data_IF_166443843147
#
_entry.id   IF_166443843147
#
_cell.length_a   1.000
_cell.length_b   1.000
_cell.length_c   1.000
_cell.angle_alpha   90.00
_cell.angle_beta   90.00
_cell.angle_gamma   90.00
#
_symmetry.space_group_name_H-M   'P 1'
#
loop_
_entity.id
_entity.type
_entity.pdbx_description
1 polymer ?
#
# COMPACT_ATOMS: atom_id res chain seq x y z
N UNK A 1 -8.06 9.33 -18.26
CA UNK A 1 -7.31 8.23 -17.38
C UNK A 1 -8.84 8.20 -16.66
N UNK A 2 -9.09 6.44 -15.83
CA UNK A 2 -10.55 6.72 -15.60
C UNK A 2 -10.14 6.72 -14.13
N UNK A 3 -10.99 7.22 -13.42
CA UNK A 3 -11.31 7.59 -11.63
C UNK A 3 -12.26 6.63 -11.28
N UNK A 4 -11.17 6.04 -9.94
CA UNK A 4 -12.64 5.44 -9.16
C UNK A 4 -12.82 5.88 -7.96
N UNK A 5 -14.34 6.30 -7.84
CA UNK A 5 -15.26 6.90 -6.30
C UNK A 5 -14.90 6.29 -5.27
N UNK A 6 -14.38 6.82 -4.07
CA UNK A 6 -14.87 5.57 -3.33
C UNK A 6 -15.54 6.97 -1.83
N UNK A 7 -16.56 6.81 -1.90
CA UNK A 7 -17.58 7.44 -0.86
C UNK A 7 -17.15 6.93 0.59
N UNK A 8 -16.43 7.06 1.42
CA UNK A 8 -16.57 6.75 3.21
C UNK A 8 -18.02 7.46 3.72
N UNK A 9 -17.64 6.14 5.05
CA UNK A 9 -19.04 6.32 5.80
C UNK A 9 -19.14 7.84 6.59
N UNK A 10 -18.38 8.72 6.25
CA UNK A 10 -18.37 10.30 6.57
C UNK A 10 -19.00 10.88 5.46
N UNK A 11 -19.74 10.37 4.35
CA UNK A 11 -19.70 11.20 2.95
C UNK A 11 -18.83 12.07 1.86
N UNK A 12 -17.42 11.36 2.63
CA UNK A 12 -16.31 12.56 1.52
C UNK A 12 -16.59 11.10 0.65
N UNK A 13 -16.25 11.94 -0.72
CA UNK A 13 -15.62 10.81 -2.15
C UNK A 13 -14.51 11.26 -2.34
N UNK A 14 -13.83 10.42 -2.32
CA UNK A 14 -12.33 10.46 -2.69
C UNK A 14 -12.17 9.69 -4.11
N UNK A 15 -11.42 10.41 -5.03
CA UNK A 15 -11.29 10.22 -6.41
C UNK A 15 -9.73 9.50 -6.46
N UNK A 16 -9.78 8.20 -6.78
CA UNK A 16 -8.71 7.51 -7.20
C UNK A 16 -8.01 7.01 -8.95
N UNK A 17 -7.07 7.52 -9.10
CA UNK A 17 -6.69 7.14 -10.59
C UNK A 17 -6.57 5.78 -10.71
N UNK A 18 -7.10 5.07 -11.61
CA UNK A 18 -6.80 3.38 -11.77
C UNK A 18 -5.77 3.28 -12.60
N UNK A 19 -5.08 2.61 -11.70
CA UNK A 19 -3.58 1.78 -12.85
C UNK A 19 -4.42 1.16 -14.37
N UNK A 20 -3.71 1.98 -14.82
CA UNK A 20 -3.44 1.45 -16.34
C UNK A 20 -2.83 0.43 -16.37
N UNK A 21 -3.50 -0.55 -17.77
CA UNK A 21 -2.83 -1.83 -18.08
C UNK A 21 -1.53 -2.24 -18.34
N UNK A 22 -1.45 -1.12 -18.63
CA UNK A 22 0.49 -0.93 -18.71
C UNK A 22 1.13 -0.86 -17.62
N UNK A 23 1.18 0.05 -16.99
CA UNK A 23 1.40 0.04 -15.99
C UNK A 23 1.42 -1.31 -14.82
N UNK A 24 0.67 -1.87 -14.41
CA UNK A 24 0.41 -3.50 -14.39
C UNK A 24 1.05 -3.96 -14.70
N UNK A 25 1.21 -4.57 -16.13
CA UNK A 25 1.99 -5.27 -16.93
C UNK A 25 3.53 -5.13 -16.60
N UNK A 26 4.19 -4.17 -16.67
CA UNK A 26 5.26 -3.66 -15.86
C UNK A 26 5.73 -3.86 -15.10
N UNK A 27 4.84 -3.42 -14.20
CA UNK A 27 5.19 -4.14 -12.20
C UNK A 27 5.35 -5.07 -12.10
N UNK A 28 4.72 -6.18 -13.48
CA UNK A 28 4.46 -7.70 -13.19
C UNK A 28 5.82 -8.00 -14.02
N UNK A 29 6.28 -7.26 -14.95
CA UNK A 29 7.54 -7.86 -15.49
C UNK A 29 9.00 -7.91 -14.35
N UNK A 30 8.82 -6.39 -13.63
CA UNK A 30 10.10 -5.91 -12.77
C UNK A 30 9.91 -7.43 -11.65
N UNK A 31 8.68 -7.54 -11.14
CA UNK A 31 8.38 -8.40 -10.02
C UNK A 31 8.92 -9.87 -10.37
N UNK A 32 8.23 -10.09 -11.77
CA UNK A 32 8.84 -11.48 -12.45
C UNK A 32 10.70 -11.76 -12.69
N UNK A 33 11.13 -10.41 -13.08
CA UNK A 33 12.79 -10.53 -13.05
C UNK A 33 13.30 -10.78 -11.76
N UNK A 34 12.35 -10.22 -10.70
CA UNK A 34 13.12 -10.10 -9.36
C UNK A 34 13.24 -11.55 -8.72
N UNK A 35 11.76 -12.40 -9.32
CA UNK A 35 11.23 -14.32 -8.59
C UNK A 35 12.28 -14.71 -9.70
N UNK A 36 13.18 -14.68 -10.81
CA UNK A 36 13.95 -15.04 -11.56
C UNK A 36 15.33 -14.74 -10.95
N UNK A 37 15.59 -13.62 -10.75
CA UNK A 37 16.97 -13.60 -10.18
C UNK A 37 16.67 -14.21 -8.49
N UNK A 38 15.80 -14.03 -7.98
CA UNK A 38 15.34 -14.98 -6.33
C UNK A 38 16.20 -16.78 -6.75
N UNK A 39 14.95 -17.01 -7.81
CA UNK A 39 15.66 -18.45 -8.20
C UNK A 39 16.97 -18.84 -8.55
N UNK A 40 17.56 -18.04 -9.53
CA UNK A 40 18.99 -18.51 -10.04
C UNK A 40 19.96 -18.50 -8.52
N UNK A 41 19.90 -16.96 -7.63
CA UNK A 41 20.54 -16.87 -6.34
C UNK A 41 20.45 -18.44 -6.23
N UNK A 42 18.89 -18.59 -5.22
CA UNK A 42 18.74 -20.29 -4.75
C UNK A 42 19.26 -21.19 -5.44
N UNK A 43 19.31 -21.04 -6.29
CA UNK A 43 19.33 -22.60 -7.39
C UNK A 43 21.40 -22.83 -7.25
N UNK A 44 21.83 -22.22 -7.32
CA UNK A 44 23.38 -21.36 -7.60
C UNK A 44 24.20 -21.96 -5.61
N UNK A 45 23.20 -21.93 -4.90
CA UNK A 45 23.72 -21.91 -3.72
C UNK A 45 23.02 -23.58 -3.28
N UNK A 46 21.79 -23.70 -3.51
CA UNK A 46 21.37 -24.96 -3.23
C UNK A 46 21.85 -26.54 -3.94
N UNK A 47 21.68 -25.98 -5.22
CA UNK A 47 22.79 -27.62 -6.23
C UNK A 47 23.87 -27.49 -5.75
N UNK A 48 24.99 -26.87 -5.45
CA UNK A 48 26.54 -27.70 -4.91
C UNK A 48 26.29 -27.94 -3.53
N UNK A 49 26.04 -27.58 -2.79
CA UNK A 49 25.51 -27.51 -1.55
C UNK A 49 24.67 -28.79 -1.20
N UNK A 50 24.20 -28.99 -1.39
CA UNK A 50 23.05 -30.12 -1.00
C UNK A 50 23.49 -31.47 -2.16
N UNK A 51 23.87 -31.25 -3.48
CA UNK A 51 24.45 -32.55 -3.86
C UNK A 51 25.86 -33.25 -3.61
N UNK A 52 26.39 -32.38 -2.37
CA UNK A 52 27.61 -33.20 -1.58
C UNK A 52 26.62 -34.25 -0.59
N UNK A 53 25.68 -33.89 -0.36
CA UNK A 53 25.05 -34.68 0.75
C UNK A 53 24.33 -35.87 -0.06
N UNK A 54 23.21 -35.91 -0.79
CA UNK A 54 22.46 -36.30 -1.74
C UNK A 54 21.72 -35.42 -2.99
N UNK A 55 22.20 -36.33 -3.95
CA UNK A 55 20.96 -35.99 -5.09
C UNK A 55 19.66 -36.14 -4.74
N UNK A 56 19.06 -36.96 -4.72
CA UNK A 56 17.41 -36.82 -3.99
C UNK A 56 17.10 -35.76 -3.29
N UNK A 57 17.95 -35.61 -2.38
CA UNK A 57 17.64 -34.32 -1.02
C UNK A 57 17.42 -32.90 -1.84
N UNK A 58 19.04 -33.10 -2.77
CA UNK A 58 18.69 -31.38 -3.40
C UNK A 58 17.55 -30.99 -4.13
N UNK A 59 17.02 -32.20 -5.10
CA UNK A 59 16.23 -32.57 -6.04
C UNK A 59 14.66 -31.84 -5.20
N UNK A 60 14.30 -32.44 -3.96
CA UNK A 60 13.46 -32.20 -3.21
C UNK A 60 13.68 -30.80 -3.02
N UNK A 61 14.49 -30.53 -1.95
CA UNK A 61 14.80 -29.09 -1.32
C UNK A 61 14.32 -28.13 -2.49
N UNK A 62 15.52 -28.13 -3.62
CA UNK A 62 15.05 -27.74 -4.61
C UNK A 62 14.11 -27.35 -5.51
N UNK A 63 12.89 -27.62 -5.67
CA UNK A 63 11.86 -28.12 -5.98
C UNK A 63 10.80 -27.51 -5.34
N UNK A 64 10.86 -27.88 -3.74
CA UNK A 64 10.16 -26.95 -2.64
C UNK A 64 9.97 -26.31 -2.77
N UNK A 65 11.67 -25.40 -2.36
CA UNK A 65 12.06 -24.14 -2.93
C UNK A 65 11.57 -23.11 -3.33
N UNK A 66 11.93 -23.78 -4.56
CA UNK A 66 11.42 -22.76 -5.98
C UNK A 66 9.84 -22.21 -5.72
N UNK A 67 9.28 -23.50 -5.93
CA UNK A 67 7.78 -23.88 -5.56
C UNK A 67 7.44 -22.47 -4.27
N UNK A 68 8.16 -22.69 -3.33
CA UNK A 68 7.70 -21.56 -2.31
C UNK A 68 7.98 -20.15 -2.79
N UNK A 69 9.02 -20.40 -3.57
CA UNK A 69 9.56 -18.29 -3.86
C UNK A 69 8.46 -17.87 -4.89
N UNK A 70 7.67 -19.00 -6.05
CA UNK A 70 7.05 -18.40 -7.12
C UNK A 70 5.95 -17.90 -6.38
N UNK A 71 5.13 -18.88 -5.52
CA UNK A 71 3.88 -19.45 -4.87
C UNK A 71 3.97 -18.12 -3.57
N UNK A 72 5.01 -17.93 -2.90
CA UNK A 72 5.02 -17.04 -1.90
C UNK A 72 5.60 -15.39 -2.18
N UNK A 73 6.31 -15.53 -2.98
CA UNK A 73 6.82 -13.78 -3.27
C UNK A 73 5.39 -12.90 -3.29
N UNK A 74 4.24 -12.89 -3.88
CA UNK A 74 2.96 -11.81 -3.97
C UNK A 74 2.63 -11.69 -2.99
N UNK A 75 2.01 -12.61 -2.12
CA UNK A 75 1.32 -12.78 -0.87
C UNK A 75 2.36 -12.24 0.30
N UNK A 76 3.37 -12.81 0.13
CA UNK A 76 4.21 -11.93 1.32
C UNK A 76 4.94 -10.71 1.27
N UNK A 77 4.45 -9.85 0.23
CA UNK A 77 5.13 -8.70 -0.46
C UNK A 77 4.02 -8.39 -0.29
N UNK A 78 2.78 -8.51 -0.86
CA UNK A 78 1.26 -7.73 -0.62
C UNK A 78 0.87 -7.40 0.90
N UNK A 79 1.46 -8.53 1.67
CA UNK A 79 1.18 -8.06 3.10
C UNK A 79 2.42 -7.59 3.88
N UNK A 80 3.28 -7.31 3.36
CA UNK A 80 4.34 -6.74 4.48
C UNK A 80 4.37 -5.39 3.62
N UNK A 81 4.11 -5.04 2.44
CA UNK A 81 4.61 -3.84 2.10
C UNK A 81 2.98 -3.41 1.44
N UNK A 82 1.91 -3.32 2.41
CA UNK A 82 0.40 -2.79 2.57
C UNK A 82 -0.31 -2.50 1.19
N UNK A 83 -0.65 -4.20 0.57
CA UNK A 83 -1.15 -4.05 -0.84
C UNK A 83 0.28 -3.46 -2.14
N UNK A 84 1.69 -3.36 -1.78
CA UNK A 84 2.64 -3.20 -3.08
C UNK A 84 3.19 -4.66 -2.99
N UNK A 85 3.83 -4.89 -4.47
CA UNK A 85 4.84 -5.61 -4.00
C UNK A 85 6.24 -4.93 -4.88
N UNK A 86 7.34 -5.57 -4.66
CA UNK A 86 8.53 -4.59 -5.54
C UNK A 86 8.71 -3.62 -6.59
N UNK A 87 8.18 -4.18 -7.27
CA UNK A 87 7.63 -3.87 -9.01
C UNK A 87 6.64 -2.93 -9.15
N UNK A 88 5.68 -3.18 -8.23
CA UNK A 88 4.34 -1.98 -7.76
C UNK A 88 5.21 -1.26 -7.20
N UNK A 89 5.92 -1.06 -6.37
CA UNK A 89 6.21 0.10 -5.61
C UNK A 89 7.37 1.36 -6.46
N UNK A 90 7.92 0.22 -7.80
CA UNK A 90 8.94 1.36 -8.24
C UNK A 90 7.52 2.10 -9.42
N UNK A 91 6.52 1.10 -9.64
CA UNK A 91 5.69 1.91 -10.63
C UNK A 91 4.82 2.82 -10.03
N UNK A 92 4.66 3.06 -8.92
CA UNK A 92 3.74 3.78 -7.73
C UNK A 92 2.26 3.68 -7.67
N UNK A 93 2.09 2.08 -8.20
CA UNK A 93 0.86 1.18 -7.84
C UNK A 93 0.75 0.82 -6.66
N UNK A 94 -0.54 0.54 -6.04
CA UNK A 94 -0.89 0.11 -4.38
C UNK A 94 -2.14 -0.50 -4.72
N UNK A 95 -2.83 -2.04 -4.18
CA UNK A 95 -3.75 -2.91 -3.98
C UNK A 95 -4.25 -2.26 -2.95
N UNK A 96 -5.70 -1.51 -3.09
CA UNK A 96 -6.60 -1.40 -2.01
C UNK A 96 -7.82 -2.16 -2.00
N UNK A 97 -8.63 -2.26 -1.00
CA UNK A 97 -9.79 -2.99 -0.70
C UNK A 97 -10.93 -1.81 -1.65
N UNK A 98 -11.36 -2.13 -2.15
CA UNK A 98 -12.83 -1.56 -2.91
C UNK A 98 -13.62 -0.90 -2.02
N UNK A 99 -14.01 -0.94 -1.10
CA UNK A 99 -14.61 0.05 -0.14
C UNK A 99 -13.64 1.01 0.29
N UNK A 100 -12.38 1.30 0.43
CA UNK A 100 -11.57 1.97 1.19
C UNK A 100 -10.79 1.71 1.98
N UNK A 101 -11.32 0.27 2.63
CA UNK A 101 -11.08 0.31 3.84
C UNK A 101 -9.54 -0.41 4.10
N UNK A 102 -8.69 -0.93 4.62
CA UNK A 102 -7.53 -1.31 4.94
C UNK A 102 -7.09 -2.78 4.07
N UNK A 103 -6.45 -3.28 3.09
CA UNK A 103 -6.50 -4.79 3.01
C UNK A 103 -6.21 -5.98 3.70
N UNK A 104 -7.39 -5.81 3.70
CA UNK A 104 -7.14 -7.11 4.15
C UNK A 104 -6.30 -8.84 4.27
N UNK A 105 -5.64 -9.18 4.94
CA UNK A 105 -5.02 -10.47 4.53
C UNK A 105 -5.24 -11.40 3.59
N UNK A 106 -6.62 -11.69 4.42
CA UNK A 106 -7.75 -12.65 3.39
C UNK A 106 -7.43 -12.22 2.42
N UNK A 107 -8.19 -11.26 1.72
CA UNK A 107 -8.12 -10.86 0.42
C UNK A 107 -7.12 -10.92 -0.29
N UNK A 108 -5.84 -10.37 0.26
CA UNK A 108 -4.29 -10.82 -0.67
C UNK A 108 -4.26 -12.27 -1.11
N UNK A 109 -4.77 -13.18 0.23
CA UNK A 109 -4.68 -14.56 -0.02
C UNK A 109 -4.94 -15.05 -1.39
N UNK A 110 -6.91 -15.00 -1.09
CA UNK A 110 -7.84 -14.89 -2.03
C UNK A 110 -7.91 -14.51 -3.35
N UNK A 111 -7.02 -13.11 -3.85
CA UNK A 111 -6.68 -12.74 -4.69
C UNK A 111 -5.36 -13.37 -5.34
N UNK A 112 -4.53 -13.84 -4.46
CA UNK A 112 -3.34 -14.67 -5.00
C UNK A 112 -3.43 -15.76 -5.44
N UNK A 113 -4.48 -16.86 -4.68
CA UNK A 113 -4.88 -18.14 -5.25
C UNK A 113 -5.94 -17.77 -6.95
N UNK A 114 -6.85 -16.96 -6.94
CA UNK A 114 -7.12 -16.90 -7.97
C UNK A 114 -6.01 -16.84 -9.11
N UNK A 115 -5.07 -16.16 -8.51
CA UNK A 115 -3.77 -15.74 -9.70
C UNK A 115 -3.07 -17.16 -10.22
N UNK A 116 -3.15 -17.97 -9.09
CA UNK A 116 -2.68 -19.84 -9.85
C UNK A 116 -3.18 -20.12 -11.05
N UNK A 117 -5.06 -19.93 -10.82
CA UNK A 117 -5.84 -20.16 -12.06
C UNK A 117 -5.33 -19.36 -13.68
N UNK A 118 -5.33 -17.72 -12.95
CA UNK A 118 -4.75 -17.41 -13.81
C UNK A 118 -3.68 -17.62 -15.07
N UNK A 119 -2.71 -18.57 -14.11
CA UNK A 119 -1.14 -18.76 -14.69
C UNK A 119 -1.08 -20.16 -15.48
N UNK A 120 -2.55 -20.81 -16.02
CA UNK A 120 -3.05 -21.62 -16.68
C UNK A 120 -2.71 -20.72 -18.49
N UNK A 121 -2.30 -21.09 -19.38
CA UNK A 121 -2.28 -20.67 -20.46
C UNK A 121 -3.31 -20.20 -21.32
N UNK A 122 -4.30 -21.18 -20.97
CA UNK A 122 -5.68 -20.59 -21.55
C UNK A 122 -6.15 -19.51 -20.92
N UNK A 123 -6.19 -20.03 -19.67
CA UNK A 123 -6.87 -18.31 -18.32
C UNK A 123 -6.12 -17.12 -18.53
N UNK A 124 -4.65 -17.22 -18.70
CA UNK A 124 -4.29 -15.72 -18.89
C UNK A 124 -4.91 -14.85 -19.69
N UNK A 125 -5.30 -15.39 -21.00
CA UNK A 125 -5.26 -14.56 -22.08
C UNK A 125 -7.18 -14.15 -21.40
N UNK A 126 -7.97 -15.50 -20.75
CA UNK A 126 -8.96 -14.68 -20.00
C UNK A 126 -8.85 -13.70 -19.00
N UNK A 127 -7.87 -13.94 -18.43
CA UNK A 127 -7.77 -12.79 -17.29
C UNK A 127 -7.37 -11.06 -17.60
N UNK A 128 -6.85 -11.53 -18.82
CA UNK A 128 -6.32 -10.39 -19.53
C UNK A 128 -7.56 -9.86 -20.30
N UNK A 129 -8.38 -10.34 -20.53
CA UNK A 129 -9.77 -10.18 -21.60
C UNK A 129 -10.75 -9.68 -20.40
N UNK A 130 -10.67 -10.14 -19.50
CA UNK A 130 -11.55 -9.73 -18.53
C UNK A 130 -11.10 -8.56 -17.91
N UNK A 131 -10.17 -8.07 -17.85
CA UNK A 131 -9.44 -6.77 -16.81
C UNK A 131 -9.39 -5.97 -18.28
N UNK A 132 -9.59 -6.18 -19.52
CA UNK A 132 -10.10 -5.11 -20.91
C UNK A 132 -11.55 -4.88 -20.67
N UNK A 133 -12.37 -5.42 -20.69
CA UNK A 133 -13.28 -5.16 -20.81
C UNK A 133 -14.51 -5.26 -19.45
N UNK A 134 -13.48 -4.97 -18.55
CA UNK A 134 -14.27 -4.60 -17.14
C UNK A 134 -13.99 -3.11 -16.83
N UNK A 135 -15.07 -1.90 -16.22
CA UNK A 135 -14.39 -0.94 -15.93
C UNK A 135 -13.72 0.04 -15.87
N UNK A 136 -13.51 -0.67 -14.56
CA UNK A 136 -12.08 -0.93 -13.62
C UNK A 136 -10.79 -1.45 -13.68
N UNK A 137 -10.91 -2.12 -15.00
CA UNK A 137 -9.29 -2.98 -14.88
C UNK A 137 -9.04 -4.22 -13.61
N UNK A 138 -10.06 -4.20 -13.28
CA UNK A 138 -10.38 -5.83 -12.81
C UNK A 138 -9.94 -7.08 -13.26
N UNK A 139 -8.76 -7.65 -12.49
CA UNK A 139 -8.90 -9.35 -13.32
C UNK A 139 -9.39 -10.16 -12.06
N UNK A 140 -9.50 -11.45 -12.68
CA UNK A 140 -10.59 -12.20 -11.87
C UNK A 140 -10.13 -12.41 -10.23
N UNK A 141 -8.72 -12.28 -10.18
CA UNK A 141 -8.64 -12.22 -8.57
C UNK A 141 -8.63 -11.00 -7.85
N UNK A 142 -8.80 -9.44 -8.61
CA UNK A 142 -9.21 -8.69 -7.84
C UNK A 142 -10.77 -8.40 -7.38
N UNK A 143 -11.26 -9.25 -8.35
CA UNK A 143 -13.07 -9.54 -7.73
C UNK A 143 -13.01 -10.52 -6.83
N UNK A 144 -12.45 -11.49 -6.84
CA UNK A 144 -12.35 -12.45 -6.27
C UNK A 144 -11.74 -11.94 -4.74
N UNK A 145 -11.29 -11.09 -4.33
CA UNK A 145 -10.50 -10.45 -3.21
C UNK A 145 -11.03 -9.01 -2.92
N UNK A 146 -12.23 -8.95 -3.67
CA UNK A 146 -12.43 -7.24 -3.73
C UNK A 146 -12.07 -6.34 -3.82
N UNK A 147 -10.89 -5.90 -5.24
CA UNK A 147 -9.80 -5.06 -4.42
C UNK A 147 -9.60 -4.08 -5.87
N UNK A 148 -9.37 -2.97 -5.65
CA UNK A 148 -8.65 -2.67 -6.91
C UNK A 148 -7.29 -1.95 -6.70
N UNK A 149 -6.36 -1.54 -8.17
CA UNK A 149 -5.20 -1.11 -8.22
C UNK A 149 -5.56 -0.06 -8.41
N UNK A 150 -4.72 0.86 -7.88
CA UNK A 150 -4.47 2.53 -7.74
C UNK A 150 -3.15 2.93 -8.12
N UNK A 151 -3.26 3.98 -8.79
CA UNK A 151 -2.29 4.75 -9.25
C UNK A 151 -1.98 5.36 -8.25
N UNK A 152 -0.93 5.26 -7.24
CA UNK A 152 -0.48 6.49 -5.97
C UNK A 152 -0.26 7.78 -6.48
N UNK A 153 -0.71 8.88 -6.46
CA UNK A 153 -0.73 10.40 -6.42
C UNK A 153 0.68 10.37 -5.64
N UNK A 154 2.24 10.65 -5.79
CA UNK A 154 3.10 11.23 -4.90
C UNK A 154 2.40 12.99 -4.32
N UNK A 155 1.73 13.00 -4.04
CA UNK A 155 1.45 14.07 -3.11
C UNK A 155 2.52 14.62 -2.20
N UNK A 156 3.41 15.20 -2.75
CA UNK A 156 4.48 15.30 -1.64
C UNK A 156 4.26 17.10 -0.87
N UNK A 157 4.08 17.05 0.23
CA UNK A 157 4.01 18.30 1.00
C UNK A 157 5.00 19.60 0.39
N UNK A 158 4.38 20.76 -0.20
CA UNK A 158 5.80 21.68 -0.88
C UNK A 158 6.61 21.63 0.24
N UNK A 159 7.74 22.17 -0.19
CA UNK A 159 9.54 21.82 0.71
C UNK A 159 9.16 23.01 1.48
N UNK A 160 8.15 24.29 1.21
CA UNK A 160 8.27 25.04 2.01
C UNK A 160 7.48 24.74 3.69
N UNK A 161 6.94 23.53 3.32
CA UNK A 161 5.39 23.47 4.41
C UNK A 161 6.35 22.53 5.25
N UNK A 162 7.59 21.26 4.35
CA UNK A 162 7.72 20.86 5.04
C UNK A 162 8.76 20.81 6.01
N UNK A 163 9.43 22.40 5.74
CA UNK A 163 10.71 23.20 5.95
C UNK A 163 10.14 23.97 7.58
N UNK A 164 9.10 24.27 7.53
CA UNK A 164 8.48 25.35 8.31
C UNK A 164 7.80 24.11 9.43
N UNK A 165 7.27 23.04 9.40
CA UNK A 165 7.07 21.56 10.42
C UNK A 165 8.24 21.00 11.05
N UNK A 166 9.06 21.21 10.05
CA UNK A 166 10.35 20.26 10.56
C UNK A 166 11.04 21.71 11.48
N UNK A 167 10.75 22.91 11.75
CA UNK A 167 10.91 23.82 12.98
C UNK A 167 10.49 23.66 14.19
N UNK A 168 9.11 23.30 14.05
CA UNK A 168 8.03 22.62 15.82
C UNK A 168 8.38 21.14 15.60
N UNK A 169 8.94 20.91 16.89
CA UNK A 169 8.89 19.81 17.69
C UNK A 169 7.94 19.30 17.50
N UNK A 170 7.92 17.90 16.45
CA UNK A 170 6.91 17.09 15.78
C UNK A 170 7.32 15.78 17.02
N UNK A 171 6.82 15.87 18.59
CA UNK A 171 6.41 14.65 19.08
C UNK A 171 6.74 13.36 18.24
N UNK A 172 5.80 13.20 17.22
CA UNK A 172 5.11 12.23 16.65
C UNK A 172 6.12 11.44 15.73
N UNK A 173 6.55 12.19 15.11
CA UNK A 173 8.24 11.84 14.49
C UNK A 173 9.32 11.20 15.24
N UNK A 174 9.53 11.57 16.92
CA UNK A 174 10.27 11.48 17.42
C UNK A 174 10.38 10.11 18.35
N UNK A 175 8.95 9.91 18.25
CA UNK A 175 8.67 8.53 19.27
C UNK A 175 8.06 7.27 18.21
N UNK A 176 8.94 6.43 17.81
CA UNK A 176 8.90 5.36 17.48
C UNK A 176 7.94 4.70 17.21
N UNK A 177 7.13 4.86 17.99
CA UNK A 177 6.12 3.90 18.88
C UNK A 177 4.46 4.36 17.95
N UNK A 178 5.02 5.66 18.32
CA UNK A 178 3.47 6.63 18.12
C UNK A 178 3.32 6.55 16.44
N UNK A 179 4.69 6.86 15.82
CA UNK A 179 5.13 6.88 14.09
C UNK A 179 4.66 5.12 13.74
N UNK A 180 4.78 4.21 14.30
CA UNK A 180 4.48 2.50 13.95
C UNK A 180 2.75 2.52 13.97
N UNK A 181 2.29 3.10 14.82
CA UNK A 181 1.01 2.90 15.41
C UNK A 181 -0.08 3.77 13.74
N UNK A 182 1.12 5.00 13.71
CA UNK A 182 -0.12 5.97 12.62
C UNK A 182 0.47 4.91 11.48
N UNK A 183 1.45 4.51 11.03
CA UNK A 183 1.29 3.76 9.92
C UNK A 183 0.56 2.84 10.01
N UNK A 184 0.69 2.39 11.31
CA UNK A 184 0.08 0.97 10.95
C UNK A 184 -1.89 1.22 10.85
N UNK A 185 -2.02 2.00 11.17
CA UNK A 185 -3.73 2.48 11.70
C UNK A 185 -4.36 2.62 10.53
N UNK A 186 -3.94 3.39 10.01
CA UNK A 186 -4.47 4.53 8.94
C UNK A 186 -4.26 4.12 7.43
N UNK A 187 -5.54 4.15 6.71
CA UNK A 187 -5.78 3.63 5.50
C UNK A 187 -5.04 4.57 4.40
N UNK A 188 -4.73 4.33 3.61
CA UNK A 188 -4.48 5.00 2.40
C UNK A 188 -5.50 6.25 2.09
N UNK A 189 -7.03 5.93 2.22
CA UNK A 189 -8.11 6.91 1.96
C UNK A 189 -7.43 8.10 2.75
N UNK A 190 -7.57 7.25 4.41
CA UNK A 190 -7.49 8.34 5.35
C UNK A 190 -6.16 9.44 5.14
N UNK A 191 -5.41 8.58 5.01
CA UNK A 191 -3.61 9.12 4.65
C UNK A 191 -4.10 10.65 3.77
N UNK A 192 -4.73 10.48 2.17
CA UNK A 192 -4.82 11.41 1.24
C UNK A 192 -6.00 12.09 1.24
N UNK A 193 -6.72 11.87 2.54
CA UNK A 193 -7.56 13.08 3.04
C UNK A 193 -6.82 14.36 4.27
N UNK A 194 -5.58 13.24 4.83
CA UNK A 194 -5.37 13.97 6.13
C UNK A 194 -4.15 15.18 5.68
N UNK A 195 -3.84 14.16 4.05
CA UNK A 195 -2.46 15.52 3.76
C UNK A 195 -3.17 16.78 2.85
N UNK A 196 -4.26 16.16 2.03
CA UNK A 196 -5.19 17.16 1.55
C UNK A 196 -5.59 18.49 2.24
N UNK A 197 -6.02 18.10 3.57
CA UNK A 197 -6.69 18.87 4.44
C UNK A 197 -5.38 19.56 4.85
N UNK A 198 -4.14 18.86 4.89
CA UNK A 198 -3.06 19.80 5.55
C UNK A 198 -2.36 20.55 4.24
N UNK A 199 -2.19 20.24 3.66
CA UNK A 199 -1.85 21.16 2.20
C UNK A 199 -2.90 22.40 1.48
N UNK A 200 -4.54 22.39 2.12
CA UNK A 200 -5.36 23.50 1.95
C UNK A 200 -5.19 24.08 2.86
N UNK A 201 -4.65 24.17 4.09
CA UNK A 201 -4.57 24.65 5.48
C UNK A 201 -4.58 25.87 5.29
N UNK A 202 -4.14 27.06 4.60
CA UNK A 202 -3.71 28.12 4.18
C UNK A 202 -4.74 28.74 3.06
N UNK A 203 -5.54 27.89 2.38
CA UNK A 203 -6.42 28.17 1.46
C UNK A 203 -8.49 28.22 2.31
N UNK A 204 -7.97 27.70 3.48
CA UNK A 204 -9.68 27.50 4.47
C UNK A 204 -9.77 29.28 4.99
N UNK A 205 -10.74 29.49 4.88
CA UNK A 205 -11.18 30.60 6.14
C UNK A 205 -11.05 29.88 7.60
N UNK A 206 -10.02 30.82 8.30
CA UNK A 206 -9.94 30.62 9.33
C UNK A 206 -11.12 29.76 10.60
N UNK A 207 -12.62 30.42 10.22
CA UNK A 207 -13.41 29.75 11.18
C UNK A 207 -13.40 28.18 10.87
N UNK A 208 -13.91 28.28 9.37
CA UNK A 208 -14.03 26.86 8.71
C UNK A 208 -12.67 25.74 9.10
N UNK A 209 -11.32 26.59 9.06
CA UNK A 209 -10.56 26.06 9.18
C UNK A 209 -10.08 25.10 10.28
N UNK A 210 -10.58 25.97 11.88
CA UNK A 210 -10.76 25.09 13.08
C UNK A 210 -11.23 23.91 13.57
N UNK A 211 -13.28 24.31 13.05
CA UNK A 211 -13.91 23.22 12.93
C UNK A 211 -13.56 21.70 12.09
N UNK A 212 -12.65 22.35 10.74
CA UNK A 212 -12.27 21.03 9.93
C UNK A 212 -11.25 20.26 10.99
N UNK A 213 -10.38 20.82 11.17
CA UNK A 213 -8.85 20.49 11.96
C UNK A 213 -9.49 19.98 13.42
N UNK A 214 -10.79 20.28 13.98
CA UNK A 214 -10.98 19.40 15.08
C UNK A 214 -11.98 18.28 14.86
N UNK A 215 -12.46 18.30 13.91
CA UNK A 215 -13.29 17.41 13.16
C UNK A 215 -12.36 15.90 13.03
N UNK A 216 -11.38 16.54 12.35
CA UNK A 216 -10.27 15.32 11.71
C UNK A 216 -9.62 14.58 12.92
N UNK A 217 -8.66 15.94 14.24
CA UNK A 217 -8.43 15.47 15.02
C UNK A 217 -9.08 14.54 15.70
N UNK A 218 -10.34 14.65 15.99
CA UNK A 218 -11.72 14.01 16.83
C UNK A 218 -11.87 12.45 15.98
N UNK A 219 -11.67 12.19 14.57
CA UNK A 219 -12.08 11.24 14.06
C UNK A 219 -10.37 10.52 14.21
N UNK A 220 -9.33 10.99 13.91
CA UNK A 220 -7.74 10.60 14.37
C UNK A 220 -7.57 9.72 15.42
N UNK A 221 -8.31 10.58 17.07
CA UNK A 221 -8.07 10.09 17.88
C UNK A 221 -8.54 9.07 18.56
N UNK A 222 -9.75 8.19 17.71
CA UNK A 222 -10.63 7.43 17.86
C UNK A 222 -9.95 6.24 17.38
N UNK A 223 -9.38 6.19 16.06
CA UNK A 223 -8.55 5.74 14.98
C UNK A 223 -7.38 4.99 16.02
N UNK A 224 -6.52 5.93 16.21
CA UNK A 224 -5.05 5.81 16.84
C UNK A 224 -5.16 5.47 18.39
N UNK A 225 -6.26 5.91 18.74
CA UNK A 225 -6.08 5.48 20.11
C UNK A 225 -4.77 5.73 21.14
N UNK A 226 -4.21 7.07 20.57
CA UNK A 226 -3.16 7.25 21.46
C UNK A 226 -4.04 7.56 22.98
N UNK A 227 -2.77 7.63 23.97
CA UNK A 227 -2.76 8.02 25.62
C UNK A 227 -3.01 10.07 24.99
N UNK A 228 -3.76 10.45 26.07
CA UNK A 228 -4.07 11.91 26.32
C UNK A 228 -2.82 12.90 26.61
N UNK A 229 -2.16 11.99 27.40
CA UNK A 229 -0.64 12.71 27.77
C UNK A 229 0.18 12.96 26.53
N UNK A 230 0.09 12.18 25.41
CA UNK A 230 0.73 12.39 23.82
C UNK A 230 0.15 13.37 23.04
N UNK A 231 -0.54 13.98 23.32
CA UNK A 231 -1.52 14.91 22.35
C UNK A 231 -2.25 16.26 23.11
N UNK A 232 -2.48 16.02 24.09
CA UNK A 232 -3.17 17.40 25.01
C UNK A 232 -2.75 18.41 24.95
N UNK A 233 -1.10 18.49 24.80
CA UNK A 233 -0.39 19.98 24.75
C UNK A 233 -0.53 20.41 22.82
N UNK A 234 -1.44 19.41 21.81
CA UNK A 234 -1.44 19.81 20.83
C UNK A 234 -2.74 20.09 20.85
N UNK A 235 -2.62 21.34 19.59
CA UNK A 235 -4.55 21.97 19.19
C UNK A 235 -4.01 21.06 17.80
N UNK A 236 -5.59 21.31 17.66
CA UNK A 236 -6.20 20.19 16.66
C UNK A 236 -5.17 19.94 15.87
N UNK A 237 -5.09 21.55 14.57
CA UNK A 237 -4.45 21.80 13.80
C UNK A 237 -2.61 20.75 13.51
N UNK A 238 -2.53 21.25 14.58
CA UNK A 238 -0.62 21.02 15.11
C UNK A 238 -0.90 19.23 15.01
N UNK A 239 -1.97 18.49 15.70
CA UNK A 239 -1.59 16.87 15.95
C UNK A 239 -1.72 16.62 14.33
N UNK A 240 -3.21 17.45 13.53
CA UNK A 240 -3.50 16.90 12.36
C UNK A 240 -1.87 16.90 11.60
N UNK A 241 -1.39 17.96 11.32
CA UNK A 241 -0.32 18.40 10.90
C UNK A 241 1.26 17.76 11.38
N UNK A 242 1.35 16.88 12.13
CA UNK A 242 1.74 16.16 13.14
C UNK A 242 1.70 14.72 12.49
N UNK A 243 0.32 14.13 12.48
CA UNK A 243 -0.02 13.63 11.27
C UNK A 243 0.39 12.74 10.31
N UNK A 244 0.34 14.26 9.04
CA UNK A 244 0.81 14.04 8.13
C UNK A 244 2.52 14.11 7.30
N UNK A 245 2.82 14.48 8.38
CA UNK A 245 4.23 14.83 8.57
C UNK A 245 5.34 12.92 8.75
N UNK A 246 4.31 12.35 9.83
CA UNK A 246 4.81 11.04 9.64
C UNK A 246 4.57 10.13 8.75
N UNK A 247 3.17 10.28 8.09
CA UNK A 247 2.48 10.05 6.95
C UNK A 247 3.43 9.78 5.53
N UNK A 248 3.98 11.18 5.48
CA UNK A 248 5.09 11.53 4.25
C UNK A 248 6.31 10.77 4.30
N UNK A 249 6.76 10.71 5.26
CA UNK A 249 8.25 10.57 5.73
C UNK A 249 8.03 8.89 6.01
N UNK A 250 7.22 7.99 6.43
CA UNK A 250 6.70 6.44 6.40
C UNK A 250 6.79 6.08 5.55
N UNK A 251 6.32 6.55 4.70
CA UNK A 251 5.57 6.26 3.16
C UNK A 251 6.80 6.60 2.27
N UNK A 252 7.54 7.33 2.28
CA UNK A 252 8.87 7.49 1.27
C UNK A 252 9.76 6.66 1.57
N UNK A 253 10.37 6.33 2.58
CA UNK A 253 10.98 5.27 3.54
C UNK A 253 10.63 3.53 3.43
N UNK A 254 9.41 3.23 3.36
CA UNK A 254 9.52 2.01 3.70
C UNK A 254 9.25 1.31 2.24
#
# INVERSE_FOLDING_TARGET
MRRYMITTPEMITLQFELAGIYSRALAFILDAALILVSLIAFELVAVPTLALISITLAYVVITLGSFIIIVGYFPIFEIYLRGRTPGKKVMGLQVIDADGRRLAAGAVIIRNMARLVDFLPELMLLGGLVAMADRWHRRIGDFAGQTVVIRQRRTALPAAISREMRRRDNSFLADPTIRARILERISVVQRDVIIDLALRRDQIEVSAREELFELAAGCMQKILRLKSDQYEHLSAEQYIINIAMVLQEGWFKG
#
